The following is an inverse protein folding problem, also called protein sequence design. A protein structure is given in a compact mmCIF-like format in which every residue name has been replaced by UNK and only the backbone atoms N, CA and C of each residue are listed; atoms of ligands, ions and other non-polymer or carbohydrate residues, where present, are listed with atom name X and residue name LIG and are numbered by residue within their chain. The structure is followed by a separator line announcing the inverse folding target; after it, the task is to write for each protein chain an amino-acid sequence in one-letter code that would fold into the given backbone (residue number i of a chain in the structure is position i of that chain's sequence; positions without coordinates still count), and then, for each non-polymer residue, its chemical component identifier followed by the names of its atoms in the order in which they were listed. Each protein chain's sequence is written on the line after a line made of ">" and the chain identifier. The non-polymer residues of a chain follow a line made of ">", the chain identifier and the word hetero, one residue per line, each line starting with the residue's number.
data_IF_257599563791
#
_entry.id   IF_257599563791
#
_cell.length_a   1.000
_cell.length_b   1.000
_cell.length_c   1.000
_cell.angle_alpha   90.00
_cell.angle_beta   90.00
_cell.angle_gamma   90.00
#
_symmetry.space_group_name_H-M   'P 1'
#
loop_
_entity.id
_entity.type
_entity.pdbx_description
1 polymer ?
#
# COMPACT_ATOMS: atom_id res chain seq x y z
N UNK A 1 20.37 -14.91 16.08
CA UNK A 1 20.39 -16.10 16.79
C UNK A 1 18.61 -15.99 16.20
N UNK A 2 18.73 -17.94 15.96
CA UNK A 2 17.15 -18.23 16.41
C UNK A 2 16.78 -18.15 17.57
N UNK A 3 15.49 -17.87 17.75
CA UNK A 3 14.94 -17.43 18.83
C UNK A 3 13.79 -19.00 19.12
N UNK A 4 13.38 -19.09 18.14
CA UNK A 4 12.92 -20.70 18.03
C UNK A 4 12.79 -21.19 16.44
N UNK A 5 12.39 -22.47 16.31
CA UNK A 5 12.03 -22.86 14.94
C UNK A 5 11.00 -24.23 14.99
N UNK A 6 10.80 -24.20 14.00
CA UNK A 6 9.75 -25.74 13.62
C UNK A 6 9.81 -26.11 12.21
N UNK A 7 9.77 -27.05 11.79
CA UNK A 7 9.59 -27.89 10.81
C UNK A 7 8.45 -28.32 10.60
N UNK A 8 7.58 -27.60 9.51
CA UNK A 8 6.61 -28.09 8.75
C UNK A 8 5.59 -28.43 9.61
N UNK A 9 4.95 -29.43 10.18
CA UNK A 9 3.67 -29.07 11.20
C UNK A 9 4.02 -29.40 12.30
N UNK A 10 5.52 -29.69 12.70
CA UNK A 10 6.19 -30.23 14.08
C UNK A 10 5.64 -29.11 14.94
N UNK A 11 5.84 -29.96 16.04
CA UNK A 11 5.61 -28.67 17.36
C UNK A 11 7.00 -27.96 17.55
N UNK A 12 6.50 -26.73 17.62
CA UNK A 12 7.57 -25.47 17.74
C UNK A 12 8.60 -25.74 18.76
N UNK A 13 9.75 -25.54 18.76
CA UNK A 13 10.69 -25.51 19.73
C UNK A 13 11.52 -24.27 20.11
N UNK A 14 11.43 -23.68 21.61
CA UNK A 14 12.68 -22.83 21.86
C UNK A 14 13.85 -23.20 21.85
N UNK A 15 14.66 -22.73 21.15
CA UNK A 15 15.95 -22.24 21.00
C UNK A 15 16.75 -22.09 22.82
N UNK A 16 17.70 -23.27 23.11
CA UNK A 16 18.09 -23.44 24.31
C UNK A 16 18.50 -22.24 25.13
N UNK A 17 18.91 -20.99 24.10
CA UNK A 17 19.65 -19.68 24.61
C UNK A 17 18.58 -18.90 25.27
N UNK A 18 17.32 -19.38 25.42
CA UNK A 18 16.52 -18.57 26.02
C UNK A 18 15.93 -18.93 27.28
N UNK A 19 15.92 -18.37 28.14
CA UNK A 19 15.70 -18.69 29.91
C UNK A 19 14.60 -18.17 29.95
N UNK A 20 13.39 -18.72 29.85
CA UNK A 20 12.12 -18.75 30.81
C UNK A 20 11.50 -18.66 31.91
N UNK A 21 10.92 -18.21 32.65
CA UNK A 21 10.35 -18.25 34.02
C UNK A 21 9.66 -19.64 34.06
N UNK A 22 8.87 -20.53 34.60
CA UNK A 22 8.51 -21.12 34.72
C UNK A 22 7.05 -21.20 34.10
N UNK A 23 6.41 -19.74 34.38
CA UNK A 23 4.93 -19.39 33.77
C UNK A 23 5.12 -19.40 32.50
N UNK A 24 6.13 -18.52 31.63
CA UNK A 24 6.47 -18.50 30.24
C UNK A 24 6.41 -19.72 29.49
N UNK A 25 7.27 -20.44 29.95
CA UNK A 25 7.83 -21.56 29.59
C UNK A 25 6.42 -22.74 29.95
N UNK A 26 5.75 -22.71 30.53
CA UNK A 26 4.32 -23.47 31.01
C UNK A 26 3.55 -22.85 29.34
N UNK A 27 3.05 -21.59 29.60
CA UNK A 27 2.93 -20.99 28.42
C UNK A 27 2.91 -21.29 26.78
N UNK A 28 4.12 -21.43 26.78
CA UNK A 28 4.83 -21.75 25.34
C UNK A 28 4.68 -23.31 24.89
N UNK A 29 4.92 -23.96 25.91
CA UNK A 29 4.81 -25.36 26.00
C UNK A 29 3.22 -25.89 25.59
N UNK A 30 1.79 -25.23 26.01
CA UNK A 30 0.86 -25.68 25.89
C UNK A 30 0.47 -25.10 24.48
N UNK A 31 0.83 -23.46 24.06
CA UNK A 31 0.82 -23.35 22.51
C UNK A 31 1.64 -23.94 21.54
N UNK A 32 2.55 -24.29 22.10
CA UNK A 32 3.43 -25.13 21.16
C UNK A 32 2.43 -26.87 20.88
N UNK A 33 2.43 -27.57 22.18
CA UNK A 33 1.34 -28.63 22.02
C UNK A 33 0.16 -28.27 21.04
N UNK A 34 -0.78 -27.29 21.47
CA UNK A 34 -2.19 -27.17 20.81
C UNK A 34 -1.54 -26.37 19.20
N UNK A 35 -0.54 -26.27 19.15
CA UNK A 35 -0.22 -25.84 17.39
C UNK A 35 0.49 -27.31 16.82
N UNK A 36 0.97 -28.19 17.14
CA UNK A 36 1.29 -29.15 16.64
C UNK A 36 0.45 -30.15 15.33
N UNK A 37 0.39 -30.22 14.28
CA UNK A 37 0.10 -30.92 13.13
C UNK A 37 -0.61 -29.31 12.66
N UNK A 38 -0.61 -28.24 12.72
CA UNK A 38 -1.12 -27.16 12.19
C UNK A 38 -0.58 -27.20 10.92
N UNK A 39 -1.11 -26.94 9.62
CA UNK A 39 -0.37 -26.85 8.48
C UNK A 39 -0.92 -25.25 7.94
N UNK A 40 -1.66 -24.65 8.37
CA UNK A 40 -2.66 -23.25 7.53
C UNK A 40 -2.13 -22.22 8.30
N UNK A 41 -1.16 -22.40 9.02
CA UNK A 41 -1.15 -20.68 9.95
C UNK A 41 0.30 -20.73 10.57
N UNK A 42 0.94 -19.65 10.69
CA UNK A 42 2.10 -19.47 11.67
C UNK A 42 2.11 -19.73 12.75
N UNK A 43 2.76 -20.05 13.65
CA UNK A 43 3.39 -20.23 15.38
C UNK A 43 3.68 -18.68 15.70
N UNK A 44 3.92 -17.65 14.45
CA UNK A 44 4.27 -16.59 15.53
C UNK A 44 2.68 -15.61 15.69
N UNK A 45 1.43 -16.21 14.71
CA UNK A 45 0.29 -15.76 14.40
C UNK A 45 -0.41 -15.86 15.59
N UNK A 46 -0.14 -17.51 15.95
CA UNK A 46 -0.94 -18.05 17.13
C UNK A 46 -0.24 -17.21 18.36
N UNK A 47 0.81 -17.70 18.69
CA UNK A 47 1.37 -16.75 19.90
C UNK A 47 0.83 -15.37 19.85
N UNK A 48 0.24 -14.51 18.76
CA UNK A 48 -0.58 -13.23 18.93
C UNK A 48 -1.75 -13.22 19.33
N UNK A 49 -2.48 -14.23 18.77
CA UNK A 49 -3.80 -14.01 18.43
C UNK A 49 -4.60 -13.87 19.51
N UNK A 50 -5.37 -12.34 19.77
CA UNK A 50 -6.02 -12.07 21.53
C UNK A 50 -4.83 -12.42 22.69
N UNK A 51 -3.64 -12.35 22.41
CA UNK A 51 -2.55 -12.73 23.81
C UNK A 51 -2.11 -11.51 23.99
N UNK A 52 -1.39 -11.29 25.32
CA UNK A 52 -1.53 -9.94 25.86
C UNK A 52 -0.11 -10.35 26.69
N UNK A 53 1.33 -9.51 26.18
CA UNK A 53 2.33 -9.96 26.99
C UNK A 53 2.71 -8.56 27.94
N UNK A 54 3.39 -9.09 29.01
CA UNK A 54 4.03 -7.81 30.03
C UNK A 54 5.06 -7.31 29.12
N UNK A 55 5.69 -6.12 29.47
CA UNK A 55 6.72 -5.65 29.21
C UNK A 55 7.97 -6.29 29.64
N UNK A 56 7.66 -7.38 30.60
CA UNK A 56 9.01 -7.81 31.39
C UNK A 56 9.00 -9.41 30.81
N UNK A 57 8.04 -9.67 30.08
CA UNK A 57 8.00 -11.01 29.89
C UNK A 57 9.02 -11.48 28.45
N UNK A 58 9.84 -12.34 28.65
CA UNK A 58 10.70 -12.75 27.77
C UNK A 58 9.66 -13.36 26.59
N UNK A 59 8.69 -13.64 26.61
CA UNK A 59 8.03 -14.06 24.91
C UNK A 59 7.54 -13.19 24.44
N UNK A 60 7.91 -11.76 24.95
CA UNK A 60 7.51 -10.15 24.29
C UNK A 60 7.91 -10.50 22.69
N UNK A 61 8.82 -10.67 22.82
CA UNK A 61 9.92 -11.02 21.39
C UNK A 61 8.49 -11.95 20.48
N UNK A 62 8.17 -12.41 20.33
CA UNK A 62 6.62 -12.61 19.57
C UNK A 62 5.64 -11.35 18.97
N UNK A 63 5.26 -10.57 20.06
CA UNK A 63 4.43 -9.54 19.71
C UNK A 63 6.21 -8.27 18.88
N UNK A 64 7.27 -8.60 19.51
CA UNK A 64 7.86 -7.32 18.19
C UNK A 64 8.10 -7.66 17.24
N UNK A 65 8.46 -9.09 16.63
CA UNK A 65 8.43 -9.44 16.02
C UNK A 65 7.27 -9.87 14.39
N UNK A 66 5.96 -10.12 15.39
CA UNK A 66 4.59 -9.69 14.48
C UNK A 66 4.53 -8.29 14.38
N UNK A 67 4.60 -7.41 15.32
CA UNK A 67 4.38 -6.33 14.84
C UNK A 67 5.50 -5.63 13.68
N UNK A 68 6.63 -6.24 14.06
CA UNK A 68 7.82 -5.99 13.01
C UNK A 68 7.55 -6.18 11.34
N UNK A 69 6.84 -7.13 11.49
CA UNK A 69 6.56 -7.81 10.18
C UNK A 69 5.69 -7.54 9.48
N UNK A 70 4.62 -7.11 10.66
CA UNK A 70 3.33 -6.56 9.81
C UNK A 70 3.30 -4.51 9.93
N UNK A 71 4.10 -3.77 10.12
CA UNK A 71 4.94 -2.74 9.93
C UNK A 71 5.58 -2.70 9.06
N UNK A 72 6.63 -3.43 8.53
CA UNK A 72 7.91 -3.13 7.90
C UNK A 72 7.91 -4.23 6.05
N UNK A 73 6.98 -5.19 6.05
CA UNK A 73 6.84 -5.60 5.41
C UNK A 73 5.95 -5.78 4.63
N UNK A 74 5.64 -5.25 3.46
CA UNK A 74 4.90 -5.33 2.01
C UNK A 74 5.03 -6.58 1.41
N UNK A 75 3.90 -6.95 1.46
CA UNK A 75 3.26 -8.34 -0.11
C UNK A 75 3.14 -7.54 -1.11
N UNK A 76 4.18 -6.85 -2.32
CA UNK A 76 3.60 -6.92 -3.71
C UNK A 76 3.21 -7.93 -4.12
N UNK A 77 1.83 -7.36 -4.65
CA UNK A 77 1.54 -8.42 -5.79
C UNK A 77 1.73 -8.40 -7.14
N UNK A 78 1.45 -8.81 -8.69
CA UNK A 78 1.40 -8.11 -9.84
C UNK A 78 0.03 -7.52 -9.78
N UNK A 79 -0.93 -7.93 -9.40
CA UNK A 79 -2.05 -7.11 -9.18
C UNK A 79 -2.63 -6.23 -8.28
N UNK A 80 -1.59 -5.74 -7.16
CA UNK A 80 -1.60 -4.72 -6.13
C UNK A 80 -1.37 -4.25 -6.81
N UNK A 81 -2.34 -2.66 -6.76
CA UNK A 81 -1.31 -0.80 -7.32
C UNK A 81 -0.59 -0.50 -5.69
N UNK A 82 0.91 -0.06 -6.13
CA UNK A 82 1.06 0.38 -5.10
C UNK A 82 0.85 2.09 -4.65
N UNK A 83 0.01 2.01 -3.44
CA UNK A 83 -0.59 3.48 -3.01
C UNK A 83 -0.59 4.45 -2.94
N UNK A 84 0.85 4.94 -2.90
CA UNK A 84 1.37 5.99 -2.24
C UNK A 84 1.59 7.10 -3.24
N UNK A 85 0.89 7.85 -3.96
CA UNK A 85 0.56 8.43 -4.98
C UNK A 85 0.85 10.11 -4.76
N UNK A 86 1.23 10.70 -3.67
CA UNK A 86 1.61 11.96 -3.58
C UNK A 86 2.59 12.26 -4.18
N UNK A 87 3.40 11.36 -4.76
CA UNK A 87 5.11 11.70 -5.78
C UNK A 87 4.59 12.58 -6.68
N UNK A 88 3.18 12.26 -7.41
CA UNK A 88 2.82 12.65 -8.84
C UNK A 88 2.26 14.10 -8.37
N UNK A 89 1.94 14.45 -7.46
CA UNK A 89 1.86 15.65 -7.59
C UNK A 89 2.59 16.81 -6.83
N UNK A 90 3.63 16.42 -6.37
CA UNK A 90 4.76 17.53 -6.08
C UNK A 90 5.93 17.34 -7.32
N UNK A 91 5.77 18.80 -7.52
CA UNK A 91 6.61 19.45 -8.46
C UNK A 91 8.33 18.62 -8.77
N UNK A 92 8.90 18.65 -7.29
CA UNK A 92 10.10 17.82 -7.36
C UNK A 92 10.34 16.27 -7.20
N UNK A 93 8.98 15.89 -7.12
CA UNK A 93 9.10 13.89 -7.35
C UNK A 93 8.54 13.92 -8.96
N UNK A 94 7.82 14.94 -9.52
CA UNK A 94 7.26 14.57 -10.73
C UNK A 94 8.73 15.09 -11.56
N UNK A 95 9.60 15.55 -11.20
CA UNK A 95 10.73 15.86 -11.96
C UNK A 95 11.68 14.55 -11.85
N UNK A 96 12.07 14.14 -10.43
CA UNK A 96 12.81 12.90 -10.66
C UNK A 96 12.08 11.91 -11.38
N UNK A 97 10.33 11.88 -10.85
CA UNK A 97 9.50 10.40 -11.65
C UNK A 97 10.82 10.96 -13.12
N UNK A 98 10.37 12.13 -13.65
CA UNK A 98 10.41 11.99 -15.11
C UNK A 98 11.79 11.57 -15.85
N UNK A 99 12.76 12.10 -14.78
CA UNK A 99 14.49 11.63 -14.76
C UNK A 99 14.45 9.71 -14.97
N UNK A 100 13.40 9.21 -13.68
CA UNK A 100 13.82 7.79 -13.50
C UNK A 100 13.01 7.08 -15.25
N UNK A 101 12.13 7.53 -15.48
CA UNK A 101 11.34 7.13 -16.14
C UNK A 101 11.64 6.85 -17.29
N UNK A 102 12.68 7.58 -18.03
CA UNK A 102 13.44 7.70 -19.57
C UNK A 102 14.56 6.84 -18.53
N UNK A 103 14.73 5.99 -17.92
CA UNK A 103 15.62 5.26 -18.03
C UNK A 103 15.76 3.68 -18.50
N UNK A 104 14.25 3.72 -18.09
CA UNK A 104 13.17 2.20 -18.81
C UNK A 104 13.18 2.52 -20.02
N UNK A 105 13.37 2.10 -21.02
CA UNK A 105 12.97 1.65 -22.44
C UNK A 105 12.00 1.77 -22.67
N UNK A 106 11.19 2.07 -22.17
CA UNK A 106 9.50 2.13 -22.50
C UNK A 106 8.63 3.19 -23.42
N UNK A 107 9.92 4.01 -24.11
CA UNK A 107 9.60 5.15 -25.01
C UNK A 107 8.81 6.13 -24.57
N UNK A 108 8.61 6.14 -23.01
CA UNK A 108 8.22 7.07 -22.50
C UNK A 108 9.09 8.46 -22.44
N UNK A 109 8.81 9.46 -22.66
CA UNK A 109 9.90 10.77 -22.27
C UNK A 109 9.29 11.72 -21.29
N UNK A 110 7.68 11.82 -20.93
CA UNK A 110 7.60 12.74 -20.22
C UNK A 110 6.15 12.15 -18.93
N UNK A 111 5.76 12.55 -18.33
CA UNK A 111 5.08 12.17 -17.48
C UNK A 111 4.45 13.75 -17.09
N UNK A 112 3.47 14.07 -17.47
CA UNK A 112 2.17 15.12 -16.79
C UNK A 112 1.21 14.73 -16.27
N UNK A 113 0.95 15.90 -15.41
CA UNK A 113 -0.42 15.95 -14.67
C UNK A 113 -1.43 16.95 -15.59
N UNK A 114 -2.42 16.27 -15.56
CA UNK A 114 -3.52 17.02 -16.93
C UNK A 114 -4.87 17.45 -15.69
N UNK A 115 -5.45 18.68 -16.32
CA UNK A 115 -6.17 18.83 -15.45
C UNK A 115 -7.56 18.55 -16.24
N UNK A 116 -8.44 17.71 -15.97
CA UNK A 116 -9.64 17.23 -16.34
C UNK A 116 -11.07 17.94 -15.78
N UNK A 117 -12.16 17.63 -16.63
CA UNK A 117 -13.57 18.19 -16.28
C UNK A 117 -14.25 16.72 -15.35
N UNK A 118 -15.16 17.47 -14.71
CA UNK A 118 -16.07 16.53 -13.66
C UNK A 118 -16.78 15.56 -14.86
N UNK A 119 -17.29 15.93 -16.22
CA UNK A 119 -18.03 15.47 -17.35
C UNK A 119 -16.72 14.02 -17.91
N UNK A 120 -15.73 14.16 -17.72
CA UNK A 120 -14.65 13.42 -18.54
C UNK A 120 -14.08 12.20 -17.08
N UNK A 121 -14.18 13.01 -16.02
CA UNK A 121 -14.44 11.59 -15.19
C UNK A 121 -15.62 11.06 -14.51
N UNK A 122 -16.76 11.56 -14.79
CA UNK A 122 -17.76 10.75 -14.97
C UNK A 122 -17.69 9.87 -16.02
N UNK A 123 -17.33 9.59 -17.48
CA UNK A 123 -17.19 9.31 -18.60
C UNK A 123 -16.09 8.06 -17.98
N UNK A 124 -14.88 7.96 -17.22
CA UNK A 124 -13.87 7.40 -17.37
C UNK A 124 -14.60 6.30 -16.18
N UNK A 125 -15.57 6.63 -15.25
CA UNK A 125 -15.15 5.70 -14.39
C UNK A 125 -17.26 4.95 -14.25
N UNK A 126 -16.96 3.78 -13.67
CA UNK A 126 -18.34 3.09 -13.59
C UNK A 126 -19.44 4.33 -13.04
N UNK A 127 -21.05 4.86 -12.90
CA UNK A 127 -21.85 5.33 -12.95
C UNK A 127 -22.00 5.39 -11.06
N UNK A 128 -21.91 4.15 -10.70
CA UNK A 128 -22.00 3.75 -9.13
C UNK A 128 -20.35 4.15 -8.13
N UNK A 129 -19.61 4.33 -8.68
CA UNK A 129 -17.74 4.59 -8.37
C UNK A 129 -18.36 6.08 -8.65
N UNK A 130 -18.45 6.58 -9.40
CA UNK A 130 -18.17 8.64 -9.72
C UNK A 130 -19.71 8.52 -8.31
N UNK A 131 -20.78 8.38 -8.50
CA UNK A 131 -21.69 8.89 -7.96
C UNK A 131 -21.40 8.64 -5.85
N UNK A 132 -20.69 7.25 -5.54
CA UNK A 132 -20.17 7.38 -4.54
C UNK A 132 -19.10 8.44 -4.03
N UNK A 133 -18.12 8.23 -4.92
CA UNK A 133 -16.93 9.25 -4.65
C UNK A 133 -17.47 10.94 -4.34
N UNK A 134 -18.57 11.26 -5.33
CA UNK A 134 -19.10 12.89 -5.32
C UNK A 134 -19.59 12.87 -4.20
N UNK A 135 -20.66 11.94 -3.84
CA UNK A 135 -21.14 12.13 -2.43
C UNK A 135 -19.94 12.16 -1.19
N UNK A 136 -18.90 11.36 -1.18
CA UNK A 136 -17.86 11.41 -0.24
C UNK A 136 -17.64 12.81 -0.07
N UNK A 137 -17.07 13.44 -1.35
CA UNK A 137 -16.78 14.82 -1.81
C UNK A 137 -17.55 15.55 -0.94
N UNK A 138 -18.73 15.58 -1.10
CA UNK A 138 -19.79 16.69 -0.78
C UNK A 138 -19.60 16.66 0.52
N UNK A 139 -19.96 15.45 1.55
CA UNK A 139 -20.03 15.60 2.50
C UNK A 139 -19.20 15.79 3.58
N UNK A 140 -17.57 15.22 2.51
CA UNK A 140 -16.79 16.03 3.19
C UNK A 140 -16.35 17.64 3.48
N UNK A 141 -16.87 18.50 2.45
CA UNK A 141 -16.96 19.77 2.15
C UNK A 141 -18.10 20.54 2.90
N UNK A 142 -19.36 19.90 3.38
CA UNK A 142 -20.47 20.24 4.20
C UNK A 142 -20.03 20.67 5.75
N UNK A 143 -18.91 19.01 6.09
CA UNK A 143 -18.67 18.91 7.43
C UNK A 143 -17.65 19.82 8.02
N UNK A 144 -16.46 20.62 7.36
CA UNK A 144 -15.76 21.69 7.57
C UNK A 144 -16.06 23.36 6.79
N UNK A 145 -16.16 24.10 7.86
CA UNK A 145 -16.03 25.68 7.78
C UNK A 145 -15.41 25.98 6.37
N UNK A 146 -13.97 25.52 6.14
CA UNK A 146 -13.04 25.74 5.04
C UNK A 146 -12.31 24.30 4.93
N UNK A 147 -13.46 23.61 3.55
CA UNK A 147 -12.72 21.95 3.47
C UNK A 147 -11.61 22.48 2.65
N UNK A 148 -10.62 21.63 2.96
CA UNK A 148 -8.76 21.54 2.30
C UNK A 148 -8.26 20.37 2.12
N UNK A 149 -8.58 19.48 1.60
CA UNK A 149 -8.55 17.95 1.36
C UNK A 149 -8.38 17.18 -0.13
N UNK A 150 -7.24 16.25 -0.71
CA UNK A 150 -7.06 15.70 -0.93
C UNK A 150 -7.54 14.01 -1.21
N UNK A 151 -7.85 13.49 -2.34
CA UNK A 151 -8.63 12.45 -2.54
C UNK A 151 -7.93 11.89 -3.91
N UNK A 152 -7.21 10.60 -3.64
CA UNK A 152 -6.38 10.27 -4.53
C UNK A 152 -7.44 8.51 -5.03
N UNK A 153 -7.55 8.20 -6.25
CA UNK A 153 -8.31 7.25 -6.90
C UNK A 153 -7.18 6.50 -7.84
N UNK A 154 -7.23 4.93 -7.26
CA UNK A 154 -5.88 4.38 -8.09
C UNK A 154 -6.85 2.81 -8.67
N UNK A 155 -6.84 2.82 -9.65
CA UNK A 155 -7.24 1.05 -10.18
C UNK A 155 -5.69 0.43 -11.19
N UNK A 156 -6.46 -0.76 -11.57
CA UNK A 156 -5.43 -1.02 -12.66
C UNK A 156 -5.24 -0.21 -13.98
N UNK A 157 -6.01 0.59 -13.96
CA UNK A 157 -6.46 1.42 -15.44
C UNK A 157 -6.49 2.78 -15.55
N UNK A 158 -7.25 3.24 -14.12
CA UNK A 158 -7.46 4.71 -13.90
C UNK A 158 -6.83 5.28 -12.77
N UNK A 159 -6.09 6.55 -12.76
CA UNK A 159 -5.69 7.05 -11.84
C UNK A 159 -5.98 8.83 -12.21
N UNK A 160 -7.05 8.87 -10.82
CA UNK A 160 -7.84 10.45 -10.84
C UNK A 160 -6.76 11.00 -9.20
N UNK A 161 -6.94 12.36 -9.20
CA UNK A 161 -6.51 13.01 -7.98
C UNK A 161 -7.67 14.08 -8.14
N UNK A 162 -8.60 14.27 -6.77
CA UNK A 162 -9.80 15.23 -6.40
C UNK A 162 -9.11 16.34 -5.55
N UNK A 163 -8.48 17.35 -5.62
CA UNK A 163 -8.69 18.38 -4.68
C UNK A 163 -9.67 19.22 -4.78
N UNK A 164 -9.67 19.65 -2.94
CA UNK A 164 -10.59 20.57 -3.11
C UNK A 164 -10.18 21.71 -2.00
N UNK A 165 -10.28 22.96 -2.24
CA UNK A 165 -10.08 24.24 -1.24
C UNK A 165 -10.90 25.08 -1.08
N UNK A 166 -11.28 25.38 0.16
CA UNK A 166 -12.38 26.03 0.30
C UNK A 166 -13.43 25.57 -0.15
N UNK A 167 -14.61 26.44 -0.58
CA UNK A 167 -15.81 25.96 -1.67
C UNK A 167 -16.14 26.03 -2.92
N UNK A 168 -14.71 25.72 -3.56
CA UNK A 168 -14.86 26.16 -4.83
C UNK A 168 -15.12 24.64 -5.51
N UNK A 169 -15.40 24.51 -6.83
CA UNK A 169 -15.42 23.54 -7.56
C UNK A 169 -14.36 22.68 -7.16
N UNK A 170 -14.02 20.93 -6.70
CA UNK A 170 -13.30 20.35 -6.65
C UNK A 170 -12.48 20.56 -8.29
N UNK A 171 -11.16 20.71 -7.93
CA UNK A 171 -10.31 20.29 -9.19
C UNK A 171 -9.68 18.59 -9.37
N UNK A 172 -9.93 18.26 -10.50
CA UNK A 172 -9.91 16.98 -11.10
C UNK A 172 -8.30 16.97 -11.92
N UNK A 173 -7.47 15.96 -11.62
CA UNK A 173 -6.34 15.78 -12.19
C UNK A 173 -6.21 14.29 -12.53
N UNK A 174 -5.37 14.12 -13.49
CA UNK A 174 -4.89 12.67 -13.99
C UNK A 174 -3.31 12.77 -14.99
N UNK A 175 -2.93 11.65 -14.78
CA UNK A 175 -1.69 11.66 -15.59
C UNK A 175 -1.69 11.36 -17.15
N UNK A 176 -0.94 12.18 -17.98
CA UNK A 176 -0.52 11.70 -19.25
C UNK A 176 0.66 11.64 -19.11
N UNK A 177 0.92 10.18 -20.76
CA UNK A 177 2.43 10.14 -20.84
C UNK A 177 2.45 10.43 -22.41
N UNK A 178 3.88 11.14 -22.24
CA UNK A 178 4.03 11.37 -23.64
C UNK A 178 5.08 10.71 -23.99
N UNK A 179 5.36 9.55 -25.13
CA UNK A 179 5.80 9.07 -25.85
C UNK A 179 6.97 9.50 -26.72
N UNK A 180 8.30 9.51 -26.98
CA UNK A 180 9.59 9.75 -27.45
C UNK A 180 9.04 9.97 -29.41
N UNK A 181 8.37 8.76 -29.89
CA UNK A 181 8.04 8.68 -30.97
C UNK A 181 6.55 9.22 -31.49
N UNK A 182 5.51 9.89 -30.50
CA UNK A 182 4.33 10.27 -30.82
C UNK A 182 4.40 11.64 -30.47
N UNK A 183 3.26 12.39 -31.51
CA UNK A 183 2.08 13.66 -31.04
C UNK A 183 1.20 13.42 -30.26
N UNK A 184 0.82 12.36 -29.83
CA UNK A 184 -0.30 11.75 -28.80
C UNK A 184 -0.07 11.99 -27.38
N UNK A 185 -0.56 12.62 -26.34
CA UNK A 185 -0.51 12.04 -25.35
C UNK A 185 -1.02 10.81 -24.93
N UNK A 186 -0.82 9.81 -24.11
CA UNK A 186 -1.75 8.59 -23.93
C UNK A 186 -2.21 8.77 -22.61
N UNK A 187 -3.32 8.26 -22.16
CA UNK A 187 -3.99 8.20 -21.28
C UNK A 187 -2.96 7.12 -20.30
N UNK A 188 -3.18 6.76 -18.93
CA UNK A 188 -2.65 5.58 -18.55
C UNK A 188 -3.59 4.23 -18.44
N UNK A 189 -4.62 4.15 -18.76
CA UNK A 189 -5.46 3.07 -19.88
C UNK A 189 -4.60 2.63 -21.02
N UNK A 190 -3.95 3.19 -21.82
CA UNK A 190 -3.87 3.62 -22.92
C UNK A 190 -1.88 2.13 -22.72
N UNK A 191 -1.66 2.27 -21.71
CA UNK A 191 -0.16 1.62 -21.60
C UNK A 191 -0.39 0.13 -21.18
N UNK A 192 0.83 -0.50 -21.75
CA UNK A 192 0.90 -1.74 -20.93
C UNK A 192 1.14 -2.25 -20.06
N UNK A 193 0.52 -2.88 -19.14
CA UNK A 193 0.91 -3.50 -18.08
C UNK A 193 1.88 -3.43 -17.22
N UNK A 194 2.73 -3.70 -18.07
CA UNK A 194 4.10 -3.70 -18.08
C UNK A 194 4.39 -1.98 -17.41
N UNK A 195 4.51 -1.24 -18.11
CA UNK A 195 4.64 0.07 -17.99
C UNK A 195 3.44 0.38 -16.64
N UNK A 196 2.48 0.43 -16.54
CA UNK A 196 1.29 0.32 -15.45
C UNK A 196 2.09 -0.11 -14.21
N UNK A 197 2.96 -1.09 -14.35
CA UNK A 197 3.91 -1.55 -13.44
C UNK A 197 4.46 -0.91 -12.92
N UNK A 198 5.50 -0.52 -13.68
CA UNK A 198 6.37 0.16 -13.68
C UNK A 198 6.22 1.48 -12.47
N UNK A 199 4.89 2.16 -12.98
CA UNK A 199 4.44 3.39 -12.25
C UNK A 199 4.65 3.33 -10.78
N UNK A 200 3.63 1.98 -10.82
CA UNK A 200 3.98 1.36 -9.46
C UNK A 200 4.46 1.20 -8.38
N UNK A 201 5.96 1.10 -9.53
CA UNK A 201 7.05 1.00 -8.62
C UNK A 201 8.05 2.16 -8.53
N UNK A 202 7.54 3.24 -8.58
CA UNK A 202 8.01 4.58 -8.71
C UNK A 202 8.64 4.48 -7.45
N UNK A 203 7.41 4.60 -6.67
CA UNK A 203 7.55 5.15 -4.95
C UNK A 203 9.13 4.04 -4.37
N UNK A 204 8.80 3.18 -4.46
CA UNK A 204 9.71 2.21 -3.67
C UNK A 204 10.92 2.56 -4.78
N UNK A 205 11.66 3.12 -5.76
CA UNK A 205 12.53 3.86 -6.38
C UNK A 205 12.98 4.93 -6.21
N UNK A 206 12.17 5.81 -5.44
CA UNK A 206 12.62 6.87 -5.36
C UNK A 206 12.35 7.63 -3.76
N UNK A 207 12.43 5.77 -3.05
CA UNK A 207 12.90 6.19 -1.60
C UNK A 207 13.79 5.26 -1.11
#
# INVERSE_FOLDING_TARGET
>A
KCLFEREGSKRPVLNDGITLTNTEKNKFETYADDFEGNETSLFLTEMNRGKKYSTRSKLLFFRDVYDWIQNHISIITPDTPLIDLEYYYDDNSLKLINKLIKTFDTGISQVKIEEITLDELSNALPKSVFDKMMQHVKNRMEEQEEPSFRMTMRSKETFFNIEVEGHSEPKVTTIRLHHNKSFYEFGFDEESDGTRRLFDLMDMLLN
#
